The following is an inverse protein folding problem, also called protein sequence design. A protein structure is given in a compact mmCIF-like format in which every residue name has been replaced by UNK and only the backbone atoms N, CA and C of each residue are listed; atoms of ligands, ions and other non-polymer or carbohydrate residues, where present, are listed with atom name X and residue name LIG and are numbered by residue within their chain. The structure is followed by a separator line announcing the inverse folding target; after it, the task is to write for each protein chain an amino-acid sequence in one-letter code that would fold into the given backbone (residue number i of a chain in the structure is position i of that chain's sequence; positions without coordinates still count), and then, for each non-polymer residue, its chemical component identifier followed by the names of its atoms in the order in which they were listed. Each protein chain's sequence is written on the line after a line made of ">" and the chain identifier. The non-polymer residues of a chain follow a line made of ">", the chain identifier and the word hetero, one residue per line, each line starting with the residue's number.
data_IF_964695460729
#
_entry.id   IF_964695460729
#
_cell.length_a   1.000
_cell.length_b   1.000
_cell.length_c   1.000
_cell.angle_alpha   90.00
_cell.angle_beta   90.00
_cell.angle_gamma   90.00
#
_symmetry.space_group_name_H-M   'P 1'
#
loop_
_entity.id
_entity.type
_entity.pdbx_description
1 polymer ?
#
# COMPACT_ATOMS: atom_id res chain seq x y z
N UNK A 1 10.07 17.59 -10.04
CA UNK A 1 8.75 16.50 -10.53
C UNK A 1 7.99 16.50 -9.84
N UNK A 2 6.72 16.66 -9.79
CA UNK A 2 6.04 16.51 -8.69
C UNK A 2 5.24 15.03 -8.46
N UNK A 3 5.60 14.06 -7.76
CA UNK A 3 5.30 12.49 -7.21
C UNK A 3 4.15 12.21 -6.78
N UNK A 4 3.11 11.60 -7.29
CA UNK A 4 2.02 11.88 -6.58
C UNK A 4 1.17 10.34 -6.47
N UNK A 5 0.61 9.65 -5.64
CA UNK A 5 0.34 8.50 -5.30
C UNK A 5 -1.45 8.88 -5.04
N UNK A 6 -2.16 8.01 -5.83
CA UNK A 6 -3.55 8.23 -5.75
C UNK A 6 -4.03 6.92 -5.21
N UNK A 7 -5.02 6.87 -4.12
CA UNK A 7 -5.52 6.22 -3.25
C UNK A 7 -6.73 5.78 -4.01
N UNK A 8 -6.55 4.91 -4.87
CA UNK A 8 -7.97 4.63 -5.58
C UNK A 8 -8.95 3.52 -4.86
N UNK A 9 -9.68 4.72 -3.76
CA UNK A 9 -10.83 3.70 -3.50
C UNK A 9 -12.30 4.40 -3.99
N UNK A 10 -12.64 4.54 -5.23
CA UNK A 10 -14.18 4.57 -6.04
C UNK A 10 -14.03 3.09 -7.09
N UNK A 11 -13.34 1.85 -6.28
CA UNK A 11 -13.45 0.61 -6.76
C UNK A 11 -13.76 0.10 -5.76
N UNK A 12 -14.70 -0.89 -6.01
CA UNK A 12 -15.15 -2.48 -5.38
C UNK A 12 -14.05 -2.64 -4.12
N UNK A 13 -14.57 -2.95 -3.50
CA UNK A 13 -13.95 -3.57 -2.10
C UNK A 13 -13.57 -5.05 -2.47
N UNK A 14 -12.44 -5.38 -2.67
CA UNK A 14 -12.02 -7.22 -2.59
C UNK A 14 -11.95 -7.83 -0.96
N UNK A 15 -13.03 -8.32 -1.11
CA UNK A 15 -12.64 -9.10 0.37
C UNK A 15 -11.53 -9.81 0.27
N UNK A 16 -11.02 -10.16 1.75
CA UNK A 16 -9.97 -10.86 1.82
C UNK A 16 -8.56 -10.73 0.66
N UNK A 17 -8.63 -9.57 0.64
CA UNK A 17 -7.46 -8.69 -0.13
C UNK A 17 -6.34 -8.26 0.84
N UNK A 18 -5.68 -7.37 -0.20
CA UNK A 18 -4.87 -6.46 0.84
C UNK A 18 -5.12 -5.09 1.54
N UNK A 19 -6.56 -4.29 1.45
CA UNK A 19 -6.71 -3.41 1.50
C UNK A 19 -7.11 -3.06 3.06
N UNK A 20 -7.21 -3.85 4.23
CA UNK A 20 -7.44 -3.93 5.35
C UNK A 20 -6.76 -4.70 6.14
N UNK A 21 -5.58 -5.56 5.30
CA UNK A 21 -4.77 -6.28 5.97
C UNK A 21 -3.38 -6.66 5.60
N UNK A 22 -2.45 -6.82 6.12
CA UNK A 22 -1.23 -7.66 5.99
C UNK A 22 -0.83 -8.46 6.72
N UNK A 23 0.90 -8.73 6.49
CA UNK A 23 1.23 -10.07 6.79
C UNK A 23 2.55 -9.58 7.92
N UNK A 24 2.56 -10.39 8.93
CA UNK A 24 3.77 -9.87 9.84
C UNK A 24 4.11 -11.54 10.45
N UNK A 25 5.55 -12.15 11.16
CA UNK A 25 5.89 -13.29 11.50
C UNK A 25 4.71 -13.33 12.59
N UNK A 26 5.13 -14.48 12.82
CA UNK A 26 4.36 -15.02 13.86
C UNK A 26 5.74 -15.42 15.17
N UNK A 27 5.06 -15.45 16.59
CA UNK A 27 6.17 -15.55 17.73
C UNK A 27 6.44 -17.19 17.47
N UNK A 28 6.36 -17.77 16.90
CA UNK A 28 6.96 -19.07 16.54
C UNK A 28 7.60 -19.62 15.39
N UNK A 29 7.02 -19.94 14.52
CA UNK A 29 7.69 -19.77 12.89
C UNK A 29 6.24 -19.47 11.98
N UNK A 30 6.82 -19.26 10.56
CA UNK A 30 5.49 -18.63 9.72
C UNK A 30 5.42 -17.50 10.02
N UNK A 31 3.89 -16.83 9.28
CA UNK A 31 3.41 -15.71 9.34
C UNK A 31 2.37 -15.63 9.67
N UNK A 32 1.41 -14.26 9.95
CA UNK A 32 -0.24 -14.49 10.48
C UNK A 32 -0.53 -13.13 9.63
N UNK A 33 -2.19 -13.23 9.68
CA UNK A 33 -2.52 -11.65 9.18
C UNK A 33 -2.66 -10.88 10.23
N UNK A 34 -2.71 -9.37 10.48
CA UNK A 34 -2.81 -8.13 11.20
C UNK A 34 -3.63 -7.49 10.38
N UNK A 35 -4.73 -6.31 10.91
CA UNK A 35 -5.07 -5.54 10.22
C UNK A 35 -6.43 -5.08 11.16
N UNK A 36 -7.38 -4.35 10.16
CA UNK A 36 -8.34 -3.68 10.61
C UNK A 36 -9.85 -4.24 10.22
N UNK A 37 -10.52 -4.68 10.80
CA UNK A 37 -11.62 -4.86 11.02
C UNK A 37 -12.72 -4.30 10.09
N UNK A 38 -13.28 -4.96 9.22
CA UNK A 38 -14.38 -4.21 8.46
C UNK A 38 -15.83 -4.45 9.11
N UNK A 39 -17.36 -3.78 8.95
CA UNK A 39 -18.04 -4.27 8.65
C UNK A 39 -19.02 -4.98 7.77
N UNK A 40 -20.15 -5.41 7.84
CA UNK A 40 -20.89 -6.19 6.71
C UNK A 40 -21.07 -5.35 5.68
N UNK A 41 -20.51 -5.34 4.83
CA UNK A 41 -21.08 -5.00 3.71
C UNK A 41 -21.06 -5.64 2.41
N UNK A 42 -22.19 -5.13 1.22
CA UNK A 42 -22.43 -5.66 0.28
C UNK A 42 -21.07 -6.20 -0.92
N UNK A 43 -20.87 -6.82 -1.61
CA UNK A 43 -20.29 -7.25 -2.72
C UNK A 43 -19.40 -6.10 -3.62
N UNK A 44 -20.92 -5.06 -3.83
CA UNK A 44 -20.83 -4.06 -4.83
C UNK A 44 -20.27 -2.63 -3.71
N UNK A 45 -19.69 -2.72 -2.95
CA UNK A 45 -19.32 -1.68 -2.06
C UNK A 45 -18.03 -1.14 -2.70
N UNK A 46 -17.76 0.14 -2.62
CA UNK A 46 -16.94 0.63 -2.92
C UNK A 46 -15.79 1.07 -1.44
N UNK A 47 -14.82 0.86 -2.14
CA UNK A 47 -13.31 0.39 -0.83
C UNK A 47 -13.84 2.06 -0.09
N UNK A 48 -14.32 3.34 -0.26
CA UNK A 48 -14.89 4.63 0.44
C UNK A 48 -15.91 4.40 1.33
N UNK A 49 -16.92 3.40 0.67
CA UNK A 49 -18.12 3.28 1.52
C UNK A 49 -18.19 2.53 2.59
N UNK A 50 -17.00 1.67 2.32
CA UNK A 50 -16.81 0.55 3.60
C UNK A 50 -16.22 1.21 5.18
N UNK A 51 -17.14 0.94 5.94
CA UNK A 51 -16.68 1.18 7.66
C UNK A 51 -16.40 0.15 8.08
N UNK A 52 -15.43 0.76 9.15
CA UNK A 52 -14.44 -0.01 10.06
C UNK A 52 -15.85 -0.88 11.12
N UNK A 53 -15.18 -1.75 11.72
CA UNK A 53 -16.17 -2.51 13.22
C UNK A 53 -15.86 -1.25 14.12
N UNK A 54 -16.95 -0.83 14.89
CA UNK A 54 -16.96 -0.12 15.74
C UNK A 54 -16.77 -0.36 16.94
N UNK A 55 -17.17 -1.95 17.11
CA UNK A 55 -17.10 -2.67 18.52
C UNK A 55 -15.97 -2.94 18.79
N UNK A 56 -14.49 -2.94 17.93
CA UNK A 56 -13.37 -3.84 17.82
C UNK A 56 -12.20 -2.92 18.01
N UNK A 57 -11.52 -3.28 19.57
CA UNK A 57 -10.58 -2.28 19.51
C UNK A 57 -9.13 -3.60 18.92
N UNK A 58 -9.41 -2.74 17.26
CA UNK A 58 -8.41 -3.70 16.54
C UNK A 58 -7.00 -2.53 16.59
N UNK A 59 -6.55 -1.86 17.44
CA UNK A 59 -5.58 -1.25 17.44
C UNK A 59 -5.01 -1.71 18.63
N UNK A 60 -5.21 -2.26 19.79
CA UNK A 60 -4.93 -2.79 20.74
C UNK A 60 -4.27 -4.21 20.03
N UNK A 61 -5.71 -4.59 19.24
CA UNK A 61 -5.01 -6.48 18.67
C UNK A 61 -4.09 -6.52 18.12
N UNK A 62 -3.20 -4.77 17.27
CA UNK A 62 -2.34 -4.82 16.44
C UNK A 62 -0.90 -4.73 17.55
N UNK A 63 -1.35 -3.59 18.26
CA UNK A 63 -0.11 -4.03 19.53
C UNK A 63 0.08 -4.96 20.46
N UNK A 64 -0.60 -5.83 20.57
CA UNK A 64 -0.61 -7.42 21.03
C UNK A 64 0.01 -8.16 19.66
N UNK A 65 -0.46 -8.52 18.50
CA UNK A 65 0.14 -8.88 17.77
C UNK A 65 1.43 -8.86 17.53
N UNK A 66 2.17 -7.78 17.50
CA UNK A 66 3.59 -7.09 17.12
C UNK A 66 4.23 -6.95 18.81
N UNK A 67 3.51 -7.60 19.96
CA UNK A 67 4.27 -7.72 21.34
C UNK A 67 5.57 -8.73 21.04
N UNK A 68 5.58 -9.89 20.73
CA UNK A 68 6.49 -10.70 20.33
C UNK A 68 8.01 -10.55 19.77
N UNK A 69 7.85 -9.57 18.60
CA UNK A 69 8.86 -8.30 18.48
C UNK A 69 9.73 -7.90 19.31
N UNK A 70 9.89 -7.55 20.76
CA UNK A 70 10.54 -7.36 21.61
C UNK A 70 11.37 -8.23 22.34
N UNK A 71 11.13 -9.58 22.06
CA UNK A 71 12.67 -10.82 22.33
C UNK A 71 13.19 -11.09 21.00
N UNK A 72 13.10 -10.37 19.71
CA UNK A 72 13.40 -10.80 18.17
C UNK A 72 14.26 -9.74 18.13
N UNK A 73 14.21 -8.37 18.46
CA UNK A 73 14.90 -7.11 17.40
C UNK A 73 15.27 -6.50 18.39
N UNK A 74 16.26 -5.59 18.42
CA UNK A 74 16.60 -4.17 19.08
C UNK A 74 15.56 -3.01 18.50
N UNK A 75 14.72 -2.92 17.54
CA UNK A 75 14.29 -1.85 16.97
C UNK A 75 12.92 -1.72 17.58
N UNK A 76 12.38 -2.83 18.50
CA UNK A 76 11.22 -2.85 18.72
C UNK A 76 10.51 -1.44 19.53
N UNK A 77 11.20 -0.87 20.44
CA UNK A 77 11.17 0.01 21.38
C UNK A 77 11.02 1.21 20.41
N UNK A 78 11.56 1.27 19.46
CA UNK A 78 11.15 2.43 18.49
C UNK A 78 9.95 2.35 17.92
N UNK A 79 9.76 1.27 16.65
CA UNK A 79 8.91 0.70 15.91
C UNK A 79 7.62 0.94 16.72
N UNK A 80 7.55 -0.13 17.86
CA UNK A 80 6.14 0.01 18.83
C UNK A 80 5.58 1.70 19.09
N UNK A 81 6.73 2.59 19.67
CA UNK A 81 6.55 3.92 19.61
C UNK A 81 5.73 4.28 18.25
N UNK A 82 6.28 3.91 17.31
CA UNK A 82 5.93 4.96 16.51
C UNK A 82 4.27 4.29 15.72
N UNK A 83 4.24 3.08 15.80
CA UNK A 83 3.08 2.27 15.69
C UNK A 83 2.09 3.40 16.15
N UNK A 84 2.47 3.01 17.60
CA UNK A 84 1.23 3.32 18.65
C UNK A 84 0.77 4.50 18.47
N UNK A 85 1.66 5.69 17.81
CA UNK A 85 1.59 7.13 17.74
C UNK A 85 0.83 7.36 16.64
N UNK A 86 0.89 6.13 14.96
CA UNK A 86 0.39 6.26 13.82
C UNK A 86 -0.92 6.23 14.67
N UNK A 87 -1.53 4.86 15.18
CA UNK A 87 -2.41 4.27 15.15
C UNK A 87 -3.58 5.19 15.91
N UNK A 88 -2.67 6.17 17.26
CA UNK A 88 -3.44 6.66 18.26
C UNK A 88 -3.99 7.65 17.21
N UNK A 89 -3.54 8.59 15.82
CA UNK A 89 -4.18 9.52 15.45
C UNK A 89 -5.38 9.21 14.34
N UNK A 90 -5.48 7.75 14.51
CA UNK A 90 -6.83 7.21 13.36
C UNK A 90 -7.92 7.16 14.22
N UNK A 91 -8.54 8.59 13.96
CA UNK A 91 -9.90 8.56 14.77
C UNK A 91 -11.04 8.15 13.16
N UNK A 92 -10.45 7.67 12.49
CA UNK A 92 -11.16 7.13 10.86
C UNK A 92 -12.18 5.81 11.17
N UNK A 93 -13.46 6.13 10.33
CA UNK A 93 -14.62 5.36 10.15
C UNK A 93 -14.00 4.26 9.24
N UNK A 94 -13.84 4.93 7.93
CA UNK A 94 -14.09 4.04 6.73
C UNK A 94 -12.57 3.86 6.58
N UNK A 95 -12.43 3.25 5.52
CA UNK A 95 -11.01 1.65 4.87
C UNK A 95 -10.42 2.91 4.29
N UNK A 96 -10.50 3.77 3.89
CA UNK A 96 -10.02 4.98 2.69
C UNK A 96 -9.24 5.95 3.94
N UNK A 97 -9.95 6.17 4.93
CA UNK A 97 -9.21 7.23 5.67
C UNK A 97 -8.19 6.86 6.34
N UNK A 98 -8.28 5.11 6.87
CA UNK A 98 -7.07 4.53 7.60
C UNK A 98 -6.46 4.60 7.13
N UNK A 99 -6.14 4.05 5.67
CA UNK A 99 -5.30 3.99 4.76
C UNK A 99 -4.36 4.59 4.44
N UNK A 100 -5.59 6.14 4.09
CA UNK A 100 -4.60 7.35 3.59
C UNK A 100 -3.80 7.77 4.79
N UNK A 101 -4.16 8.02 6.31
CA UNK A 101 -3.47 8.31 7.48
C UNK A 101 -2.35 7.36 7.43
N UNK A 102 -2.14 6.03 7.46
CA UNK A 102 -1.03 5.30 7.78
C UNK A 102 -0.02 5.08 6.49
N UNK A 103 -0.44 5.54 4.70
CA UNK A 103 0.43 5.94 4.24
C UNK A 103 1.28 7.28 4.35
N UNK A 104 0.49 8.30 4.53
CA UNK A 104 0.79 9.78 4.57
C UNK A 104 1.81 9.69 6.18
N UNK A 105 1.46 9.12 7.06
CA UNK A 105 2.52 9.07 8.12
C UNK A 105 3.92 8.34 8.02
N UNK A 106 3.37 7.19 7.04
CA UNK A 106 4.79 6.43 6.94
C UNK A 106 5.41 6.97 5.60
N UNK A 107 4.89 7.81 4.67
CA UNK A 107 5.46 8.57 3.65
C UNK A 107 6.24 9.39 4.32
N UNK A 108 5.76 9.90 5.27
CA UNK A 108 6.56 11.61 5.96
C UNK A 108 7.95 10.75 6.58
N UNK A 109 7.54 9.79 7.51
CA UNK A 109 8.22 8.68 8.37
C UNK A 109 9.76 8.73 7.86
N UNK A 110 9.69 7.77 6.05
CA UNK A 110 10.74 7.43 5.70
C UNK A 110 11.12 8.79 4.20
N UNK A 111 10.68 9.92 4.40
CA UNK A 111 11.58 10.87 4.07
C UNK A 111 10.85 11.35 2.27
N UNK A 112 9.84 10.01 1.86
CA UNK A 112 9.60 10.27 0.48
C UNK A 112 8.77 11.27 0.12
N UNK A 113 8.72 12.10 -0.80
CA UNK A 113 8.91 13.31 -1.52
C UNK A 113 7.35 12.23 -2.51
N UNK A 114 6.21 12.42 -1.69
CA UNK A 114 5.23 11.99 -2.50
C UNK A 114 3.61 12.51 -2.52
N UNK A 115 2.68 13.08 -2.87
CA UNK A 115 1.68 13.65 -2.16
C UNK A 115 1.22 12.71 -2.46
N UNK A 116 0.24 12.19 -1.58
CA UNK A 116 -0.98 11.34 -1.30
C UNK A 116 -2.49 11.82 -1.61
N UNK A 117 -2.94 11.46 -2.74
CA UNK A 117 -4.72 11.89 -3.14
C UNK A 117 -5.72 10.43 -2.70
N UNK A 118 -6.66 11.25 -2.39
CA UNK A 118 -7.33 10.20 -2.37
C UNK A 118 -8.43 9.97 -4.00
N UNK A 119 -8.76 9.42 -4.10
CA UNK A 119 -9.44 9.49 -5.76
C UNK A 119 -10.95 10.23 -5.43
N UNK A 120 -11.45 9.71 -4.33
CA UNK A 120 -12.83 10.19 -4.32
C UNK A 120 -13.40 11.30 -3.85
N UNK A 121 -12.03 12.30 -3.75
CA UNK A 121 -12.22 13.93 -3.24
C UNK A 121 -11.41 14.53 -4.31
N UNK A 122 -11.21 13.95 -5.44
CA UNK A 122 -10.93 14.46 -6.67
C UNK A 122 -12.04 14.78 -7.90
N UNK A 123 -12.99 14.26 -7.60
CA UNK A 123 -14.17 14.24 -8.78
C UNK A 123 -13.43 13.98 -9.93
N UNK A 124 -12.94 13.04 -10.38
CA UNK A 124 -12.47 12.44 -11.38
C UNK A 124 -13.75 11.99 -12.45
N UNK A 125 -13.61 12.50 -13.16
CA UNK A 125 -14.80 12.15 -14.83
C UNK A 125 -14.54 10.57 -14.88
N UNK A 126 -15.07 9.54 -14.96
CA UNK A 126 -15.02 8.27 -15.55
C UNK A 126 -15.71 7.65 -16.49
N UNK A 127 -16.40 8.34 -17.00
CA UNK A 127 -17.15 8.51 -18.07
C UNK A 127 -15.81 7.38 -19.53
N UNK A 128 -16.68 5.91 -20.29
CA UNK A 128 -16.13 5.63 -21.23
C UNK A 128 -14.64 4.54 -20.54
N UNK A 129 -14.84 4.43 -19.71
CA UNK A 129 -13.96 3.02 -18.84
C UNK A 129 -14.28 1.98 -19.38
N UNK A 130 -13.81 0.91 -19.98
CA UNK A 130 -14.36 -0.36 -20.40
C UNK A 130 -13.99 -1.74 -19.83
N UNK A 131 -12.17 -0.83 -18.95
CA UNK A 131 -11.63 -2.04 -18.71
C UNK A 131 -11.22 -2.16 -17.50
N UNK A 132 -10.65 -2.51 -16.62
CA UNK A 132 -9.78 -2.18 -15.43
C UNK A 132 -7.98 -1.32 -15.41
N UNK A 133 -7.80 -1.45 -16.71
CA UNK A 133 -6.77 -0.74 -17.01
C UNK A 133 -6.76 0.51 -17.35
N UNK A 134 -7.53 1.20 -17.89
CA UNK A 134 -8.18 2.42 -18.17
C UNK A 134 -8.72 3.35 -17.13
N UNK A 135 -8.93 2.82 -15.87
CA UNK A 135 -8.96 3.74 -14.76
C UNK A 135 -8.17 4.60 -14.33
N UNK A 136 -6.79 3.87 -14.82
CA UNK A 136 -5.60 4.33 -14.41
C UNK A 136 -5.12 5.73 -15.51
N UNK A 137 -5.71 5.04 -16.62
CA UNK A 137 -5.11 6.22 -17.92
C UNK A 137 -5.97 7.12 -17.75
N UNK A 138 -7.36 7.15 -17.63
CA UNK A 138 -8.41 8.29 -17.06
C UNK A 138 -8.10 9.47 -16.12
N UNK A 139 -7.39 8.58 -15.02
CA UNK A 139 -6.80 9.68 -13.81
C UNK A 139 -5.88 10.53 -13.78
N UNK A 140 -4.71 9.63 -14.83
CA UNK A 140 -3.86 10.23 -15.58
C UNK A 140 -3.66 11.64 -16.40
N UNK A 141 -4.53 11.23 -17.32
CA UNK A 141 -4.95 12.21 -18.43
C UNK A 141 -5.80 13.28 -17.65
N UNK A 142 -6.51 13.33 -16.94
CA UNK A 142 -6.87 14.48 -16.06
C UNK A 142 -5.99 15.18 -14.88
N UNK A 143 -5.35 14.47 -14.14
CA UNK A 143 -4.13 15.01 -13.54
C UNK A 143 -3.01 15.59 -14.59
N UNK A 144 -3.13 15.52 -15.67
CA UNK A 144 -1.80 15.90 -16.84
C UNK A 144 -1.10 15.26 -16.42
N UNK A 145 -0.84 13.92 -16.12
CA UNK A 145 0.60 13.36 -15.30
C UNK A 145 1.33 13.14 -16.96
N UNK A 146 2.82 12.80 -17.18
CA UNK A 146 3.72 12.84 -17.89
C UNK A 146 4.01 11.51 -18.36
N UNK A 147 4.21 10.77 -17.01
CA UNK A 147 4.25 9.49 -16.60
C UNK A 147 3.34 8.59 -15.83
N UNK A 148 2.73 7.71 -16.39
CA UNK A 148 2.24 6.64 -15.21
C UNK A 148 2.93 5.53 -14.84
N UNK A 149 3.39 5.14 -13.03
CA UNK A 149 4.17 3.82 -12.68
C UNK A 149 3.19 3.02 -11.92
N UNK A 150 3.48 1.81 -12.54
CA UNK A 150 2.71 0.67 -11.57
C UNK A 150 3.46 -0.25 -11.05
N UNK A 151 3.00 -0.96 -10.08
CA UNK A 151 3.67 -2.12 -10.22
C UNK A 151 4.00 -3.31 -11.06
N UNK A 152 4.92 -4.01 -11.47
CA UNK A 152 5.11 -4.89 -12.29
C UNK A 152 3.93 -6.25 -12.75
N UNK A 153 3.78 -6.46 -11.39
CA UNK A 153 2.76 -7.21 -10.96
C UNK A 153 1.43 -7.06 -11.75
N UNK A 154 1.01 -5.64 -12.14
CA UNK A 154 -0.47 -5.50 -12.72
C UNK A 154 -0.40 -5.09 -14.43
N UNK A 155 0.87 -5.31 -15.04
CA UNK A 155 1.51 -5.12 -16.26
C UNK A 155 0.33 -5.30 -17.40
N UNK A 156 -0.20 -6.75 -17.40
CA UNK A 156 -1.11 -7.52 -18.38
C UNK A 156 -2.71 -6.36 -18.13
N UNK A 157 -2.90 -5.74 -17.17
CA UNK A 157 -3.87 -4.78 -17.42
C UNK A 157 -4.24 -3.71 -18.22
N UNK A 158 -3.06 -3.00 -18.37
CA UNK A 158 -2.33 -2.15 -19.29
C UNK A 158 -2.22 -1.98 -20.85
N UNK A 159 -2.55 -1.58 -21.50
CA UNK A 159 -2.23 -1.06 -22.98
C UNK A 159 -1.20 0.01 -23.14
N UNK A 160 0.09 -0.21 -23.87
CA UNK A 160 0.86 0.72 -24.07
C UNK A 160 0.47 1.83 -25.23
N UNK A 161 -0.46 1.43 -25.92
CA UNK A 161 -0.82 1.83 -27.04
C UNK A 161 -2.08 3.27 -26.68
N UNK A 162 -2.76 2.99 -25.82
CA UNK A 162 -3.76 3.57 -24.69
C UNK A 162 -3.09 4.45 -24.58
N UNK A 163 -1.77 4.57 -23.76
CA UNK A 163 -0.99 5.46 -23.22
C UNK A 163 -0.38 6.30 -23.91
N UNK A 164 0.33 5.68 -24.97
CA UNK A 164 1.03 6.44 -25.46
C UNK A 164 -0.45 7.76 -26.83
N UNK A 165 -1.05 7.13 -26.75
CA UNK A 165 -2.27 7.95 -27.49
C UNK A 165 -3.00 8.78 -26.97
N UNK A 166 -2.55 9.38 -25.43
CA UNK A 166 -2.74 10.35 -24.55
C UNK A 166 -1.41 10.90 -24.31
N UNK A 167 -0.66 10.17 -24.69
CA UNK A 167 1.20 11.34 -24.48
C UNK A 167 1.58 10.81 -23.35
N UNK A 168 0.95 10.00 -22.60
CA UNK A 168 1.66 9.65 -21.21
C UNK A 168 2.36 8.46 -21.29
N UNK A 169 3.59 7.60 -20.75
CA UNK A 169 4.60 7.40 -20.74
C UNK A 169 4.05 6.19 -20.00
N UNK A 170 3.99 5.25 -19.77
CA UNK A 170 3.76 3.88 -19.22
C UNK A 170 5.16 3.40 -18.85
N UNK A 171 5.10 3.09 -17.34
CA UNK A 171 6.05 2.29 -16.87
C UNK A 171 5.53 1.50 -15.73
N UNK A 172 6.66 0.51 -15.30
CA UNK A 172 6.42 -0.77 -14.20
C UNK A 172 7.34 -0.39 -13.16
N UNK A 173 7.08 -0.45 -11.57
CA UNK A 173 8.08 -1.02 -10.78
C UNK A 173 8.07 -2.21 -10.55
N UNK A 174 9.11 -2.75 -10.59
CA UNK A 174 9.14 -4.14 -9.74
C UNK A 174 11.15 -3.78 -8.66
N UNK A 175 9.65 -4.13 -7.95
CA UNK A 175 10.91 -4.36 -6.36
C UNK A 175 11.84 -5.37 -6.66
N UNK A 176 13.07 -5.23 -6.25
CA UNK A 176 14.21 -6.18 -5.92
C UNK A 176 13.79 -7.44 -4.68
N UNK A 177 13.99 -8.26 -4.85
CA UNK A 177 13.87 -9.08 -4.02
C UNK A 177 14.76 -9.21 -2.68
N UNK A 178 13.97 -8.57 -1.62
CA UNK A 178 14.38 -8.08 -0.68
C UNK A 178 14.66 -8.85 0.48
N UNK A 179 15.88 -9.32 0.87
CA UNK A 179 16.27 -10.63 2.48
C UNK A 179 16.53 -9.79 3.31
N UNK A 180 16.19 -10.16 4.62
CA UNK A 180 17.18 -9.29 5.55
C UNK A 180 17.15 -10.65 6.76
N UNK A 181 17.54 -10.39 7.70
CA UNK A 181 18.18 -11.12 8.79
C UNK A 181 16.61 -11.15 9.69
N UNK A 182 15.65 -12.44 9.65
CA UNK A 182 14.95 -12.16 10.62
C UNK A 182 15.24 -13.15 11.94
N UNK A 183 14.20 -13.47 12.77
CA UNK A 183 14.90 -14.51 13.78
C UNK A 183 14.85 -16.03 13.69
N UNK A 184 14.33 -16.45 12.51
CA UNK A 184 14.25 -18.01 12.01
C UNK A 184 14.47 -17.40 10.79
N UNK A 185 14.23 -18.71 10.45
CA UNK A 185 13.76 -19.03 8.75
C UNK A 185 13.17 -17.87 7.96
N UNK A 186 13.68 -17.36 6.71
CA UNK A 186 13.52 -16.33 6.57
C UNK A 186 11.88 -16.41 5.44
N UNK A 187 11.02 -15.89 6.16
CA UNK A 187 9.83 -15.13 5.70
C UNK A 187 9.45 -14.24 4.46
N UNK A 188 9.28 -14.70 3.02
CA UNK A 188 9.12 -13.29 2.08
C UNK A 188 7.89 -12.71 2.59
N UNK A 189 7.87 -11.26 1.73
CA UNK A 189 6.60 -10.73 1.35
C UNK A 189 5.86 -10.45 2.36
N UNK A 190 6.00 -10.21 3.49
CA UNK A 190 6.05 -9.41 4.93
C UNK A 190 5.59 -7.81 4.13
N UNK A 191 5.05 -7.39 5.61
CA UNK A 191 4.49 -5.90 5.50
C UNK A 191 6.07 -5.01 5.77
N UNK A 192 6.04 -4.09 5.65
CA UNK A 192 7.13 -2.87 5.98
C UNK A 192 7.28 -2.67 7.18
N UNK A 193 6.20 -3.14 8.12
CA UNK A 193 5.86 -2.80 9.26
C UNK A 193 7.36 -4.24 10.23
N UNK A 194 7.27 -5.57 9.43
CA UNK A 194 8.02 -5.94 9.80
C UNK A 194 9.73 -6.36 9.51
N UNK A 195 9.87 -5.73 8.33
CA UNK A 195 11.29 -4.64 7.79
C UNK A 195 11.52 -4.00 8.84
N UNK A 196 10.93 -2.62 9.23
CA UNK A 196 11.31 -2.06 10.21
C UNK A 196 11.70 -2.12 11.65
N UNK A 197 10.76 -3.46 11.94
CA UNK A 197 10.98 -4.27 13.31
C UNK A 197 12.50 -4.84 13.56
N UNK A 198 12.81 -5.18 11.94
CA UNK A 198 14.29 -5.90 12.39
C UNK A 198 15.36 -4.59 11.55
N UNK A 199 15.14 -3.90 10.87
CA UNK A 199 16.31 -2.46 10.56
C UNK A 199 16.20 -1.59 10.71
N UNK A 200 15.09 -0.74 11.71
CA UNK A 200 14.47 -0.17 12.23
C UNK A 200 14.42 1.78 11.31
N UNK A 201 13.79 2.34 11.33
CA UNK A 201 13.47 3.42 10.16
C UNK A 201 14.67 3.70 9.37
N UNK A 202 15.99 4.04 9.93
CA UNK A 202 17.12 4.53 9.03
C UNK A 202 17.48 3.28 7.65
N UNK A 203 17.73 1.93 8.40
CA UNK A 203 18.12 0.50 7.58
C UNK A 203 16.61 0.43 6.42
N UNK A 204 15.33 0.77 7.37
CA UNK A 204 14.12 0.53 6.14
C UNK A 204 14.27 1.13 4.73
N UNK A 205 14.79 2.60 5.38
CA UNK A 205 15.53 3.40 4.26
C UNK A 205 15.87 3.06 2.83
N UNK A 206 16.84 2.19 3.37
CA UNK A 206 17.99 1.83 1.94
C UNK A 206 17.49 0.28 1.18
N UNK A 207 16.35 -0.13 1.88
CA UNK A 207 15.43 -0.85 0.86
C UNK A 207 14.36 -0.45 0.11
N UNK A 208 14.25 0.84 -0.31
CA UNK A 208 12.91 1.59 -0.76
C UNK A 208 13.97 1.83 -1.92
N UNK A 209 14.94 2.23 -1.62
CA UNK A 209 16.08 2.69 -3.16
C UNK A 209 15.94 1.58 -3.91
N UNK A 210 15.65 0.34 -3.75
CA UNK A 210 15.91 -1.34 -4.18
C UNK A 210 14.71 -1.65 -5.29
N UNK A 211 14.31 -1.09 -6.52
CA UNK A 211 13.86 -1.30 -7.16
C UNK A 211 14.40 -0.73 -9.18
N UNK A 212 13.58 -1.22 -9.94
CA UNK A 212 13.98 -1.18 -11.03
C UNK A 212 12.76 -0.69 -11.48
N UNK A 213 12.70 0.58 -12.95
CA UNK A 213 11.62 1.06 -13.84
C UNK A 213 11.61 0.42 -15.12
N UNK A 214 10.74 -0.27 -15.32
CA UNK A 214 11.28 -0.62 -16.68
C UNK A 214 10.06 -0.13 -17.60
N UNK A 215 10.24 0.02 -18.47
CA UNK A 215 8.57 0.10 -19.68
C UNK A 215 8.66 -0.92 -20.15
N UNK A 216 7.42 -2.01 -20.64
CA UNK A 216 7.10 -2.79 -21.08
C UNK A 216 7.24 -2.01 -22.33
N UNK A 217 8.32 -2.70 -23.03
CA UNK A 217 8.89 -2.83 -25.11
C UNK A 217 7.71 -3.98 -25.32
N UNK A 218 6.72 -3.99 -25.93
CA UNK A 218 6.05 -4.95 -26.94
C UNK A 218 7.02 -6.03 -26.95
N UNK A 219 6.62 -7.01 -26.66
CA UNK A 219 7.12 -8.22 -26.78
C UNK A 219 6.80 -9.20 -27.68
N UNK A 220 7.05 -8.34 -28.92
CA UNK A 220 6.82 -8.56 -30.64
C UNK A 220 8.01 -9.67 -30.50
N UNK A 221 8.03 -10.98 -30.44
CA UNK A 221 8.20 -12.30 -31.17
C UNK A 221 7.57 -13.23 -31.23
#
# INVERSE_FOLDING_TARGET
>A
MLHCFVLFDDVQYIRRGWINRNRILKPDSGWQYFGFPVRKHAKTDLIKDVLLHPDIDWKSKISGQIAHYKLKTRHFAEINRIVTEILSDIGAVNVTMVNYKILNSLSRLLGLDCEILISSDQNYDYQNVNGPGEWALRISEQMKASEYINPISGAGLFSQEQFEASSIKLAFLEMNEIEYQQSAAFEPALSLLDLMMFKGVAGTKSFLDQYKITQVVDATE
#
